data_IF_622253525727
#
_entry.id   IF_622253525727
#
_cell.length_a   1.000
_cell.length_b   1.000
_cell.length_c   1.000
_cell.angle_alpha   90.00
_cell.angle_beta   90.00
_cell.angle_gamma   90.00
#
_symmetry.space_group_name_H-M   'P 1'
#
loop_
_entity.id
_entity.type
_entity.pdbx_description
1 polymer ?
#
# COMPACT_ATOMS: atom_id res chain seq x y z
N UNK A 1 -0.10 -27.88 6.14
CA UNK A 1 1.13 -27.03 6.66
C UNK A 1 1.38 -25.60 4.95
N UNK A 2 0.40 -24.87 4.62
CA UNK A 2 0.81 -24.02 4.05
C UNK A 2 0.81 -22.11 4.07
N UNK A 3 1.83 -22.64 5.01
CA UNK A 3 1.80 -20.68 5.46
C UNK A 3 2.68 -20.20 4.26
N UNK A 4 1.63 -19.33 3.93
CA UNK A 4 2.46 -18.41 2.75
C UNK A 4 3.55 -17.50 3.34
N UNK A 5 4.42 -17.21 3.11
CA UNK A 5 6.07 -16.41 3.93
C UNK A 5 5.16 -14.75 4.23
N UNK A 6 4.35 -14.24 4.06
CA UNK A 6 3.52 -13.48 4.46
C UNK A 6 2.90 -13.24 5.81
N UNK A 7 2.50 -15.02 5.80
CA UNK A 7 1.49 -15.06 7.01
C UNK A 7 2.45 -14.79 8.34
N UNK A 8 4.19 -15.21 8.36
CA UNK A 8 5.13 -15.28 9.35
C UNK A 8 5.74 -14.05 9.17
N UNK A 9 5.92 -13.12 8.33
CA UNK A 9 6.27 -11.49 8.46
C UNK A 9 5.09 -10.34 9.23
N UNK A 10 3.95 -10.80 9.15
CA UNK A 10 2.97 -10.37 9.66
C UNK A 10 2.55 -11.46 11.43
N UNK A 11 3.33 -12.18 11.52
CA UNK A 11 3.06 -12.82 12.49
C UNK A 11 2.40 -11.95 14.02
N UNK A 12 3.31 -10.79 14.25
CA UNK A 12 2.91 -10.43 15.58
C UNK A 12 1.82 -9.41 15.29
N UNK A 13 1.09 -9.02 13.95
CA UNK A 13 -0.15 -8.15 13.84
C UNK A 13 -1.49 -8.63 14.91
N UNK A 14 -1.59 -9.31 15.85
CA UNK A 14 -2.42 -9.65 17.05
C UNK A 14 -1.69 -8.35 17.92
N UNK A 15 -0.70 -8.18 17.99
CA UNK A 15 -0.20 -7.33 19.28
C UNK A 15 -0.19 -6.14 18.75
N UNK A 16 -0.14 -5.51 17.34
CA UNK A 16 -0.15 -4.49 16.70
C UNK A 16 -1.75 -3.57 16.91
N UNK A 17 -2.70 -4.92 16.75
CA UNK A 17 -4.07 -4.63 16.87
C UNK A 17 -4.58 -4.16 18.06
N UNK A 18 -3.76 -5.11 19.39
CA UNK A 18 -4.32 -4.68 20.87
C UNK A 18 -3.61 -3.37 21.25
N UNK A 19 -2.05 -2.93 20.57
CA UNK A 19 -1.65 -1.73 21.16
C UNK A 19 -2.03 -0.63 20.43
N UNK A 20 -2.51 -0.72 19.05
CA UNK A 20 -3.11 0.40 18.14
C UNK A 20 -4.90 0.64 18.38
N UNK A 21 -5.11 -0.33 18.35
CA UNK A 21 -7.03 -0.69 18.54
C UNK A 21 -7.48 -1.12 17.15
N UNK A 22 -6.76 -1.02 15.79
CA UNK A 22 -7.04 -0.67 14.50
C UNK A 22 -6.90 -2.23 14.13
N UNK A 23 -8.01 -3.05 13.92
CA UNK A 23 -8.17 -4.37 12.96
C UNK A 23 -6.90 -4.09 11.80
N UNK A 24 -6.23 -5.23 12.03
CA UNK A 24 -5.73 -5.45 10.74
C UNK A 24 -6.36 -6.87 9.88
N UNK A 25 -6.01 -6.62 8.66
CA UNK A 25 -6.85 -7.90 7.81
C UNK A 25 -5.70 -8.37 6.89
N UNK A 26 -5.73 -9.92 6.90
CA UNK A 26 -5.16 -10.68 6.19
C UNK A 26 -5.63 -11.00 5.09
N UNK A 27 -5.00 -10.85 3.88
CA UNK A 27 -5.76 -12.15 2.70
C UNK A 27 -5.56 -13.71 2.52
N UNK A 28 -6.54 -13.99 2.30
CA UNK A 28 -6.62 -15.87 2.66
C UNK A 28 -6.07 -16.16 1.46
N UNK A 29 -5.40 -17.51 2.32
CA UNK A 29 -4.78 -18.31 1.31
C UNK A 29 -5.17 -18.82 -0.31
N UNK A 30 -4.60 -18.76 -1.50
CA UNK A 30 -5.37 -18.95 -2.59
C UNK A 30 -6.05 -18.04 -3.05
N UNK A 31 -6.06 -16.63 -2.70
CA UNK A 31 -7.23 -15.79 -2.61
C UNK A 31 -6.60 -14.28 -3.57
N UNK A 32 -5.89 -14.55 -4.42
CA UNK A 32 -5.22 -13.61 -5.56
C UNK A 32 -5.82 -12.05 -5.93
N UNK A 33 -7.44 -12.49 -5.66
CA UNK A 33 -8.26 -11.08 -6.34
C UNK A 33 -8.22 -10.43 -5.12
N UNK A 34 -8.05 -11.05 -3.75
CA UNK A 34 -8.44 -9.58 -2.58
C UNK A 34 -6.83 -8.76 -2.91
N UNK A 35 -5.46 -9.27 -3.69
CA UNK A 35 -4.44 -8.61 -3.85
C UNK A 35 -4.36 -7.39 -4.62
N UNK A 36 -5.27 -7.75 -5.58
CA UNK A 36 -5.30 -6.47 -6.65
C UNK A 36 -4.70 -4.96 -6.48
N UNK A 37 -5.34 -4.73 -6.12
CA UNK A 37 -4.59 -3.47 -5.65
C UNK A 37 -3.35 -3.25 -5.22
N UNK A 38 -2.49 -3.76 -4.48
CA UNK A 38 -1.27 -3.98 -4.09
C UNK A 38 -0.20 -4.66 -5.28
N UNK A 39 -1.21 -5.50 -5.80
CA UNK A 39 -0.15 -5.96 -7.55
C UNK A 39 -0.18 -4.96 -8.70
N UNK A 40 -1.24 -4.02 -8.40
CA UNK A 40 -1.33 -3.04 -9.29
C UNK A 40 0.05 -2.05 -8.99
N UNK A 41 -0.16 -1.78 -7.39
CA UNK A 41 0.87 -0.37 -6.83
C UNK A 41 2.74 -0.92 -7.19
N UNK A 42 2.95 -2.48 -6.80
CA UNK A 42 4.03 -3.29 -6.97
C UNK A 42 4.13 -2.87 -8.72
N UNK A 43 3.64 -3.20 -9.60
CA UNK A 43 3.54 -2.99 -10.90
C UNK A 43 4.33 -1.74 -11.04
N UNK A 44 3.54 -0.47 -10.86
CA UNK A 44 3.97 0.66 -10.79
C UNK A 44 5.67 1.12 -10.23
N UNK A 45 5.91 0.51 -8.92
CA UNK A 45 6.86 0.72 -8.21
C UNK A 45 8.16 0.09 -9.05
N UNK A 46 7.65 -1.15 -9.92
CA UNK A 46 8.80 -1.29 -10.78
C UNK A 46 9.10 -0.81 -12.08
N UNK A 47 7.95 0.09 -12.49
CA UNK A 47 9.12 1.67 -13.25
C UNK A 47 10.07 2.11 -12.74
N UNK A 48 10.16 2.04 -11.33
CA UNK A 48 11.71 3.02 -10.66
C UNK A 48 12.43 1.55 -9.80
N UNK A 49 11.65 0.89 -9.12
CA UNK A 49 12.96 -0.18 -8.29
C UNK A 49 12.01 -1.36 -9.17
N UNK A 50 13.49 -1.88 -9.95
CA UNK A 50 13.81 -3.28 -10.22
C UNK A 50 13.34 -4.38 -9.17
N UNK A 51 13.00 -5.33 -9.89
CA UNK A 51 12.35 -6.60 -9.10
C UNK A 51 13.15 -7.03 -7.79
N UNK A 52 14.60 -6.65 -7.61
CA UNK A 52 16.07 -6.93 -6.52
C UNK A 52 16.46 -6.38 -6.56
N UNK A 53 16.21 -5.16 -6.56
CA UNK A 53 17.23 -3.83 -6.05
C UNK A 53 17.18 -4.06 -4.63
N UNK A 54 18.35 -3.18 -4.78
CA UNK A 54 19.06 -3.41 -3.14
C UNK A 54 18.22 -2.20 -2.44
N UNK A 55 17.30 -1.79 -2.04
CA UNK A 55 16.39 -0.77 -1.00
C UNK A 55 17.49 -0.34 -0.23
N UNK A 56 18.81 -0.90 0.26
CA UNK A 56 19.98 0.35 1.07
C UNK A 56 20.85 1.11 -0.06
N UNK A 57 20.69 1.14 -1.39
CA UNK A 57 21.02 1.61 -2.11
C UNK A 57 20.78 3.26 -2.15
N UNK A 58 19.48 3.07 -2.09
CA UNK A 58 18.07 4.23 -2.00
C UNK A 58 18.38 5.30 -0.77
N UNK A 59 18.34 6.49 -1.20
CA UNK A 59 18.26 7.66 0.24
C UNK A 59 16.80 7.59 0.31
N UNK A 60 17.00 7.68 1.63
CA UNK A 60 14.94 8.54 1.59
C UNK A 60 14.70 9.28 0.82
N UNK A 61 15.04 10.56 0.48
CA UNK A 61 14.64 11.67 -0.43
C UNK A 61 14.64 10.32 -1.67
N UNK A 62 15.30 9.65 -2.41
CA UNK A 62 14.87 8.65 -3.56
C UNK A 62 13.76 8.03 -3.83
N UNK A 63 13.41 7.48 -2.24
CA UNK A 63 12.21 6.97 -2.16
C UNK A 63 10.85 7.70 -2.02
N UNK A 64 11.07 8.84 -1.32
CA UNK A 64 10.22 10.07 -0.66
C UNK A 64 9.47 10.61 -2.36
N UNK A 65 10.72 10.66 -3.36
CA UNK A 65 10.66 11.12 -5.20
C UNK A 65 10.18 10.39 -5.57
N UNK A 66 10.18 9.06 -5.63
CA UNK A 66 9.09 8.21 -6.57
C UNK A 66 7.66 8.13 -5.77
N UNK A 67 7.31 7.99 -3.88
CA UNK A 67 6.47 8.48 -3.58
C UNK A 67 5.47 9.47 -4.25
N UNK A 68 6.39 10.66 -4.27
CA UNK A 68 5.21 11.62 -4.83
C UNK A 68 5.00 11.49 -6.00
N UNK A 69 5.71 11.24 -7.25
CA UNK A 69 5.60 11.08 -8.33
C UNK A 69 4.09 9.73 -8.61
N UNK A 70 4.44 8.88 -7.50
CA UNK A 70 2.97 8.01 -8.11
C UNK A 70 2.22 8.09 -7.07
N UNK A 71 1.90 9.41 -6.18
CA UNK A 71 0.86 10.11 -5.47
C UNK A 71 0.38 10.90 -5.88
N UNK A 72 1.02 11.49 -7.34
CA UNK A 72 0.78 12.55 -8.22
C UNK A 72 0.56 12.02 -9.60
N UNK A 73 0.60 10.74 -9.71
CA UNK A 73 0.43 10.62 -11.16
C UNK A 73 -1.54 10.18 -11.20
N UNK A 74 -2.12 10.41 -12.51
CA UNK A 74 -2.96 10.47 -12.88
C UNK A 74 -3.36 9.14 -12.83
N UNK A 75 -4.84 8.33 -12.30
CA UNK A 75 -5.30 7.23 -12.07
C UNK A 75 -6.15 7.08 -13.07
N UNK A 76 -6.54 6.24 -14.19
CA UNK A 76 -7.53 6.10 -14.88
C UNK A 76 -9.05 5.77 -13.79
N UNK A 77 -8.28 5.07 -12.61
CA UNK A 77 -9.67 4.35 -11.64
C UNK A 77 -10.03 5.55 -10.85
N UNK A 78 -9.74 6.01 -11.13
CA UNK A 78 -9.90 8.22 -10.47
C UNK A 78 -10.62 8.79 -11.09
N UNK A 79 -10.85 8.51 -12.52
CA UNK A 79 -11.39 9.53 -13.56
C UNK A 79 -10.21 10.71 -13.64
N UNK A 80 -9.11 9.85 -13.77
CA UNK A 80 -7.39 10.48 -14.33
C UNK A 80 -7.02 11.72 -13.81
N UNK A 81 -8.45 11.79 -12.33
CA UNK A 81 -7.46 12.28 -11.05
C UNK A 81 -6.48 11.63 -10.51
N UNK A 82 -5.36 12.49 -9.48
CA UNK A 82 -4.35 12.01 -8.62
C UNK A 82 -4.51 11.26 -7.49
N UNK A 83 -3.86 10.51 -6.74
CA UNK A 83 -4.12 9.42 -5.64
C UNK A 83 -3.83 10.77 -4.54
N UNK A 84 -3.43 11.42 -4.86
CA UNK A 84 -3.33 13.06 -3.36
C UNK A 84 -4.21 13.86 -3.61
N UNK A 85 -5.07 13.93 -5.04
CA UNK A 85 -6.15 14.51 -4.64
C UNK A 85 -7.57 14.20 -4.20
N UNK A 86 -7.68 12.72 -4.65
CA UNK A 86 -8.82 11.76 -4.49
C UNK A 86 -8.59 11.90 -2.55
N UNK A 87 -7.18 11.64 -1.79
CA UNK A 87 -6.94 11.42 -0.73
C UNK A 87 -7.52 12.75 -0.03
N UNK A 88 -6.91 14.09 -0.46
CA UNK A 88 -7.29 15.20 0.27
C UNK A 88 -9.06 15.62 0.08
N UNK A 89 -9.83 15.39 -1.29
CA UNK A 89 -10.75 15.20 -0.61
C UNK A 89 -11.67 14.46 0.21
N UNK A 90 -11.15 13.65 0.36
CA UNK A 90 -11.70 12.16 1.62
C UNK A 90 -11.49 13.19 3.17
N UNK A 91 -10.13 13.28 3.23
CA UNK A 91 -9.43 13.84 4.51
C UNK A 91 -10.90 15.54 4.61
N UNK A 92 -11.24 15.94 3.76
CA UNK A 92 -11.78 17.25 3.79
C UNK A 92 -13.36 16.45 3.51
N UNK A 93 -13.82 15.70 3.74
CA UNK A 93 -15.15 15.05 3.53
C UNK A 93 -15.75 14.75 4.98
N UNK A 94 -16.49 14.85 5.74
CA UNK A 94 -16.95 15.11 6.91
C UNK A 94 -17.39 13.27 7.19
N UNK A 95 -16.89 12.38 6.17
CA UNK A 95 -16.93 10.64 6.84
C UNK A 95 -15.72 10.30 7.03
N UNK A 96 -14.70 11.21 7.18
CA UNK A 96 -13.57 10.98 7.37
C UNK A 96 -13.05 10.54 9.01
N UNK A 97 -14.65 10.94 9.62
CA UNK A 97 -14.48 11.16 11.57
C UNK A 97 -15.49 9.58 12.16
N UNK A 98 -15.85 9.36 11.26
CA UNK A 98 -17.05 8.11 11.72
C UNK A 98 -16.90 6.71 11.26
N UNK A 99 -15.68 6.12 10.80
CA UNK A 99 -15.24 4.51 11.24
C UNK A 99 -13.67 4.58 11.90
#
# INVERSE_FOLDING_TARGET
MDGTDHEADLAEHQAITAETGMPIYLCKPRSPWQRGTIENTNRLLRQYLTKRADLRTFSQANLDAIAHELNHRPRKIHGYRTPAEVYADLLNSDDALTA
#
